data_IF_476288011731
#
_entry.id   IF_476288011731
#
_cell.length_a   1.000
_cell.length_b   1.000
_cell.length_c   1.000
_cell.angle_alpha   90.00
_cell.angle_beta   90.00
_cell.angle_gamma   90.00
#
_symmetry.space_group_name_H-M   'P 1'
#
loop_
_entity.id
_entity.type
_entity.pdbx_description
1 polymer ?
#
# COMPACT_ATOMS: atom_id res chain seq x y z
N UNK A 1 -4.79 -8.70 -14.25
CA UNK A 1 -4.89 -7.37 -13.73
C UNK A 1 -5.51 -7.30 -12.49
N UNK A 2 -4.91 -6.99 -11.56
CA UNK A 2 -5.81 -6.63 -10.14
C UNK A 2 -6.49 -5.40 -10.77
N UNK A 3 -8.15 -6.40 -10.02
CA UNK A 3 -9.49 -4.95 -10.24
C UNK A 3 -9.74 -5.14 -8.76
N UNK A 4 -9.70 -3.29 -8.50
CA UNK A 4 -10.59 -2.85 -7.32
C UNK A 4 -11.59 -4.10 -6.85
N UNK A 5 -12.06 -4.06 -5.36
CA UNK A 5 -12.78 -4.95 -5.06
C UNK A 5 -12.95 -4.45 -3.45
N UNK A 6 -14.24 -4.67 -2.78
CA UNK A 6 -14.10 -4.08 -1.70
C UNK A 6 -13.99 -2.61 -1.19
N UNK A 7 -14.00 -1.84 -1.70
CA UNK A 7 -13.57 -0.61 -1.31
C UNK A 7 -14.29 0.15 -0.34
N UNK A 8 -15.21 -0.23 -0.15
CA UNK A 8 -16.37 0.91 1.05
C UNK A 8 -15.64 0.76 2.15
N UNK A 9 -14.70 0.08 3.00
CA UNK A 9 -13.84 0.76 3.92
C UNK A 9 -12.59 1.73 3.56
N UNK A 10 -12.57 1.76 2.41
CA UNK A 10 -11.46 2.96 1.99
C UNK A 10 -11.90 4.23 2.79
N UNK A 11 -10.80 5.38 2.75
CA UNK A 11 -10.91 6.42 3.40
C UNK A 11 -10.87 6.76 5.35
N UNK A 12 -10.90 5.15 5.40
CA UNK A 12 -10.37 5.23 7.52
C UNK A 12 -11.67 4.63 7.93
N UNK A 13 -12.69 4.42 7.10
CA UNK A 13 -13.70 3.65 7.80
C UNK A 13 -13.33 2.09 7.80
N UNK A 14 -14.06 1.41 8.90
CA UNK A 14 -14.08 -0.22 8.95
C UNK A 14 -15.14 -0.41 8.57
N UNK A 15 -15.68 -2.12 8.60
CA UNK A 15 -16.55 -3.29 8.07
C UNK A 15 -17.69 -2.84 8.99
N UNK A 16 -17.56 -2.47 10.90
CA UNK A 16 -17.82 -2.17 11.36
C UNK A 16 -18.50 -0.94 11.94
N UNK A 17 -17.99 0.08 11.00
CA UNK A 17 -18.65 1.39 10.72
C UNK A 17 -18.07 2.24 11.61
N UNK A 18 -16.73 2.04 12.38
CA UNK A 18 -15.56 2.20 12.99
C UNK A 18 -15.09 3.17 12.25
N UNK A 19 -14.44 3.87 12.94
CA UNK A 19 -13.38 4.89 12.16
C UNK A 19 -11.55 4.65 12.31
N UNK A 20 -10.66 4.63 11.61
CA UNK A 20 -9.48 4.45 11.25
C UNK A 20 -8.22 5.76 11.04
N UNK A 21 -7.51 6.15 12.13
CA UNK A 21 -6.42 7.18 11.56
C UNK A 21 -5.57 6.58 10.93
N UNK A 22 -5.27 5.48 10.55
CA UNK A 22 -4.34 4.86 9.76
C UNK A 22 -4.18 5.26 8.51
N UNK A 23 -3.09 5.77 7.99
CA UNK A 23 -3.08 6.15 6.49
C UNK A 23 -1.55 5.57 5.91
N UNK A 24 -1.60 5.36 4.32
CA UNK A 24 -0.86 4.79 3.59
C UNK A 24 0.95 4.92 4.55
N UNK A 25 1.44 3.39 4.49
CA UNK A 25 2.56 3.31 5.09
C UNK A 25 3.29 2.80 4.05
N UNK A 26 5.03 2.46 3.73
CA UNK A 26 5.93 1.58 2.97
C UNK A 26 5.63 0.00 3.46
N UNK A 27 5.41 0.22 4.58
CA UNK A 27 5.75 -0.96 5.55
C UNK A 27 3.97 -2.10 5.78
N UNK A 28 3.51 -1.48 5.43
CA UNK A 28 1.57 -1.67 4.68
C UNK A 28 1.28 -2.55 3.62
N UNK A 29 2.27 -2.11 2.15
CA UNK A 29 2.92 -2.63 1.40
C UNK A 29 3.85 -4.23 1.22
N UNK A 30 4.81 -3.66 1.78
CA UNK A 30 5.91 -4.55 2.04
C UNK A 30 5.35 -5.98 2.99
N UNK A 31 4.32 -5.75 2.89
CA UNK A 31 3.33 -6.91 4.07
C UNK A 31 2.70 -7.73 2.81
N UNK A 32 2.18 -7.13 1.68
CA UNK A 32 1.58 -7.62 0.50
C UNK A 32 2.88 -8.35 0.14
N UNK A 33 2.64 -9.72 -0.25
CA UNK A 33 3.87 -10.84 -0.98
C UNK A 33 4.15 -10.09 -2.89
N UNK A 34 2.76 -9.85 -3.42
CA UNK A 34 3.31 -9.61 -4.83
C UNK A 34 4.34 -7.93 -4.78
N UNK A 35 3.20 -7.11 -4.18
CA UNK A 35 3.79 -5.89 -3.88
C UNK A 35 5.11 -5.60 -3.50
N UNK A 36 5.23 -6.61 -2.20
CA UNK A 36 6.88 -6.70 -1.65
C UNK A 36 7.71 -7.14 -2.41
N UNK A 37 7.62 -8.00 -3.65
CA UNK A 37 8.54 -8.52 -4.38
C UNK A 37 8.78 -7.57 -5.52
N UNK A 38 7.72 -6.77 -5.80
CA UNK A 38 8.00 -5.80 -7.26
C UNK A 38 8.59 -4.45 -6.03
N UNK A 39 8.67 -4.09 -5.73
CA UNK A 39 9.30 -3.29 -4.96
C UNK A 39 11.10 -4.03 -4.57
N UNK A 40 10.84 -4.76 -3.54
CA UNK A 40 12.06 -4.83 -3.42
C UNK A 40 13.38 -5.45 -4.34
N UNK A 41 12.81 -5.89 -5.32
CA UNK A 41 13.14 -6.61 -6.61
C UNK A 41 13.32 -5.69 -8.03
N UNK A 42 12.27 -4.18 -7.85
CA UNK A 42 12.56 -3.54 -8.75
C UNK A 42 12.70 -3.50 -10.36
N UNK A 43 12.09 -4.86 -10.64
CA UNK A 43 12.00 -5.20 -12.07
C UNK A 43 11.81 -3.98 -12.68
N UNK A 44 12.46 -3.96 -13.67
CA UNK A 44 12.05 -2.68 -14.88
C UNK A 44 11.51 -1.44 -14.33
N UNK A 45 12.70 -0.93 -13.19
CA UNK A 45 12.36 0.21 -12.56
C UNK A 45 11.02 0.70 -12.34
N UNK A 46 10.43 -0.13 -11.33
CA UNK A 46 9.34 -0.71 -10.80
C UNK A 46 8.42 0.64 -10.12
N UNK A 47 9.40 0.98 -9.44
CA UNK A 47 9.79 1.99 -8.29
C UNK A 47 9.75 3.21 -8.98
N UNK A 48 10.82 3.62 -9.68
CA UNK A 48 10.96 4.88 -10.73
C UNK A 48 9.07 5.13 -11.32
N UNK A 49 8.81 4.26 -11.98
CA UNK A 49 7.63 4.34 -12.54
C UNK A 49 6.08 3.80 -11.74
N UNK A 50 6.92 3.94 -10.64
CA UNK A 50 5.44 4.08 -9.35
C UNK A 50 5.23 5.33 -9.12
N UNK A 51 6.69 6.47 -8.51
CA UNK A 51 6.61 7.93 -8.19
C UNK A 51 6.75 8.40 -9.76
N UNK A 52 6.97 7.91 -10.71
CA UNK A 52 6.16 9.29 -11.79
C UNK A 52 4.93 8.88 -11.97
N UNK A 53 4.42 7.62 -11.91
CA UNK A 53 3.13 7.69 -12.25
C UNK A 53 2.35 8.20 -11.22
N UNK A 54 3.03 8.76 -9.48
CA UNK A 54 2.08 9.02 -8.67
C UNK A 54 1.67 10.48 -9.19
N UNK A 55 3.47 11.16 -9.72
CA UNK A 55 3.39 12.56 -9.65
C UNK A 55 2.45 12.93 -10.87
N UNK A 56 2.59 12.15 -12.02
CA UNK A 56 1.46 12.41 -12.81
C UNK A 56 -0.12 12.73 -12.67
N UNK A 57 -0.54 11.64 -11.46
CA UNK A 57 -2.11 11.31 -11.14
C UNK A 57 -2.42 12.71 -10.20
N UNK A 58 -1.61 13.15 -9.54
CA UNK A 58 -1.53 13.71 -7.60
C UNK A 58 -2.09 15.40 -8.27
N UNK A 59 -1.96 15.72 -9.31
CA UNK A 59 -2.16 17.19 -10.13
C UNK A 59 -3.24 17.01 -11.34
N UNK A 60 -3.77 15.70 -10.41
CA UNK A 60 -5.11 15.42 -12.08
C UNK A 60 -5.97 14.67 -11.63
N UNK A 61 -5.91 13.21 -11.81
CA UNK A 61 -6.93 11.88 -11.99
C UNK A 61 -7.12 12.16 -10.14
N UNK A 62 -6.29 12.06 -9.17
CA UNK A 62 -5.97 12.14 -8.06
C UNK A 62 -5.37 13.47 -6.97
N UNK A 63 -6.27 14.30 -7.53
CA UNK A 63 -5.74 15.84 -7.18
C UNK A 63 -6.76 15.81 -6.02
N UNK A 64 -6.01 16.30 -5.05
CA UNK A 64 -6.77 16.55 -3.61
C UNK A 64 -8.07 17.00 -3.71
N UNK A 65 -8.37 18.73 -4.49
CA UNK A 65 -9.47 18.95 -4.83
C UNK A 65 -10.31 18.55 -5.87
N UNK A 66 -9.78 17.71 -6.53
CA UNK A 66 -10.68 17.38 -7.67
C UNK A 66 -11.60 16.26 -6.80
N UNK A 67 -10.46 15.15 -5.99
CA UNK A 67 -11.11 14.22 -5.48
C UNK A 67 -12.48 14.50 -4.64
N UNK A 68 -12.01 15.68 -3.93
CA UNK A 68 -12.80 16.48 -2.35
C UNK A 68 -14.08 16.78 -3.08
N UNK A 69 -13.55 17.65 -4.17
CA UNK A 69 -15.36 18.16 -4.96
C UNK A 69 -15.93 17.17 -4.99
N UNK A 70 -15.36 15.77 -5.82
CA UNK A 70 -16.80 14.96 -5.87
C UNK A 70 -17.33 13.98 -4.93
N UNK A 71 -16.43 13.87 -3.48
CA UNK A 71 -17.09 13.52 -2.54
C UNK A 71 -18.15 14.56 -2.28
N UNK A 72 -18.04 15.99 -1.89
CA UNK A 72 -18.99 16.78 -1.45
C UNK A 72 -19.96 16.75 -2.95
N UNK A 73 -19.82 16.74 -3.79
CA UNK A 73 -21.03 16.99 -5.61
C UNK A 73 -21.66 15.53 -4.69
N UNK A 74 -21.23 14.28 -4.20
CA UNK A 74 -22.25 12.82 -3.72
C UNK A 74 -23.26 13.44 -2.46
N UNK A 75 -22.33 14.11 -1.38
CA UNK A 75 -23.15 14.29 -0.56
C UNK A 75 -24.71 15.08 -1.02
N UNK A 76 -23.86 16.34 -1.80
CA UNK A 76 -25.47 17.03 -2.24
C UNK A 76 -25.97 16.09 -2.74
N UNK A 77 -25.84 15.38 -4.04
CA UNK A 77 -26.66 14.47 -4.69
C UNK A 77 -27.87 13.42 -3.54
N UNK A 78 -26.88 13.04 -2.72
CA UNK A 78 -27.71 12.14 -1.47
C UNK A 78 -28.86 13.13 -0.28
N UNK A 79 -28.49 14.20 -0.17
CA UNK A 79 -29.02 15.47 0.65
C UNK A 79 -30.64 15.27 -0.12
N UNK A 80 -30.08 15.87 -2.07
CA UNK A 80 -31.14 16.02 -2.74
C UNK A 80 -31.95 15.54 -3.13
N UNK A 81 -31.87 13.85 -2.93
CA UNK A 81 -32.58 12.74 -3.53
C UNK A 81 -33.33 12.21 -2.42
N UNK A 82 -33.08 12.93 -0.90
CA UNK A 82 -33.24 12.22 0.71
C UNK A 82 -32.81 11.13 0.59
N UNK A 83 -31.91 10.33 0.15
CA UNK A 83 -31.86 9.30 0.41
C UNK A 83 -30.39 9.31 1.82
N UNK A 84 -29.86 9.94 2.30
CA UNK A 84 -29.24 10.09 3.31
C UNK A 84 -29.94 10.27 4.37
N UNK A 85 -31.15 10.89 4.55
CA UNK A 85 -32.33 10.60 5.84
C UNK A 85 -33.34 9.06 5.64
N UNK A 86 -32.99 8.73 4.82
CA UNK A 86 -33.82 7.48 4.54
C UNK A 86 -32.58 6.63 4.94
N UNK A 87 -31.47 6.77 4.92
CA UNK A 87 -30.40 5.52 5.29
C UNK A 87 -29.99 5.82 6.93
N UNK A 88 -30.37 7.35 7.37
CA UNK A 88 -30.47 7.23 8.88
C UNK A 88 -31.39 6.88 9.45
N UNK A 89 -32.44 6.84 8.92
CA UNK A 89 -33.88 5.91 9.80
C UNK A 89 -33.88 4.82 9.44
N UNK A 90 -32.97 4.40 8.28
CA UNK A 90 -32.80 2.65 8.32
C UNK A 90 -31.92 2.67 9.17
N UNK A 91 -30.82 2.24 9.67
CA UNK A 91 -29.69 1.87 10.18
C UNK A 91 -29.82 2.84 11.73
N UNK A 92 -30.83 3.37 12.01
CA UNK A 92 -30.74 3.71 13.38
C UNK A 92 -30.43 3.24 14.83
N UNK A 93 -30.30 1.84 14.72
CA UNK A 93 -30.14 1.05 15.34
C UNK A 93 -28.97 -0.08 15.59
N UNK A 94 -28.25 0.31 14.54
CA UNK A 94 -26.64 0.27 14.15
C UNK A 94 -25.91 0.50 15.58
N UNK A 95 -25.09 -0.68 16.27
CA UNK A 95 -24.25 0.12 17.09
C UNK A 95 -22.97 1.09 16.83
N UNK A 96 -23.37 1.22 15.67
CA UNK A 96 -22.02 2.50 14.99
C UNK A 96 -23.27 3.10 14.25
N UNK A 97 -24.20 4.37 14.49
CA UNK A 97 -25.12 5.22 13.89
C UNK A 97 -24.10 5.76 12.64
N UNK A 98 -24.86 6.34 11.51
CA UNK A 98 -24.65 7.14 10.56
C UNK A 98 -25.22 8.48 11.01
N UNK A 99 -24.20 9.49 11.07
CA UNK A 99 -24.02 11.13 11.47
C UNK A 99 -25.93 11.38 11.03
N UNK A 100 -26.27 12.41 11.81
CA UNK A 100 -27.58 12.77 10.94
C UNK A 100 -27.26 13.76 10.12
N UNK A 101 -26.11 14.30 10.14
CA UNK A 101 -25.45 15.20 9.05
C UNK A 101 -24.26 14.81 8.34
N UNK A 102 -24.90 14.28 7.26
CA UNK A 102 -23.79 14.30 6.07
C UNK A 102 -22.65 14.73 5.84
N UNK A 103 -22.69 16.09 6.50
CA UNK A 103 -21.18 17.33 5.94
C UNK A 103 -20.52 16.65 7.61
N UNK A 104 -20.60 16.16 8.31
CA UNK A 104 -19.78 15.48 9.17
C UNK A 104 -19.00 13.89 9.03
N UNK A 105 -19.63 13.41 8.15
CA UNK A 105 -19.16 12.28 7.63
C UNK A 105 -18.02 12.86 6.42
N UNK A 106 -18.47 13.91 5.84
CA UNK A 106 -17.61 14.05 4.97
C UNK A 106 -16.67 14.72 5.24
N UNK A 107 -16.47 15.61 6.43
CA UNK A 107 -15.23 16.20 6.84
C UNK A 107 -14.24 15.36 7.06
N UNK A 108 -15.11 14.31 7.77
CA UNK A 108 -13.88 13.02 8.30
C UNK A 108 -13.03 12.66 7.30
N UNK A 109 -14.07 11.96 6.10
CA UNK A 109 -13.62 11.30 5.08
C UNK A 109 -12.10 12.30 4.28
N UNK A 110 -12.77 13.74 4.15
CA UNK A 110 -12.18 14.65 3.45
C UNK A 110 -10.11 14.62 4.32
N UNK A 111 -10.59 15.24 5.63
CA UNK A 111 -9.67 14.83 6.40
C UNK A 111 -8.60 13.89 6.81
N UNK A 112 -9.09 12.81 6.31
CA UNK A 112 -8.35 11.27 6.17
C UNK A 112 -7.76 11.61 5.13
N UNK A 113 -8.39 11.74 3.93
CA UNK A 113 -7.67 11.50 2.83
C UNK A 113 -6.90 12.90 2.62
N UNK A 114 -6.81 13.53 2.86
CA UNK A 114 -5.42 15.37 3.07
C UNK A 114 -4.67 14.41 3.80
N UNK A 115 -4.63 13.41 4.85
CA UNK A 115 -3.04 12.69 5.70
C UNK A 115 -2.35 12.00 5.04
N UNK A 116 -3.77 11.05 4.16
CA UNK A 116 -3.41 9.97 3.77
C UNK A 116 -2.39 10.36 2.10
N UNK A 117 -3.51 11.48 1.28
CA UNK A 117 -2.39 11.90 0.29
C UNK A 117 -1.27 12.55 0.23
N UNK A 118 -0.39 13.07 1.47
CA UNK A 118 0.51 13.23 2.24
C UNK A 118 1.02 12.09 1.97
N UNK A 119 0.61 11.01 3.10
CA UNK A 119 1.69 10.02 3.15
C UNK A 119 1.72 9.19 2.14
N UNK A 120 0.88 8.89 0.89
CA UNK A 120 1.47 8.76 -0.72
C UNK A 120 2.46 9.36 -1.15
N UNK A 121 2.49 10.85 -0.71
CA UNK A 121 3.17 11.67 -1.83
C UNK A 121 5.01 11.51 -0.93
N UNK A 122 5.02 11.32 0.20
CA UNK A 122 6.22 11.03 0.55
C UNK A 122 6.61 9.39 0.54
N UNK A 123 6.04 8.24 0.28
CA UNK A 123 6.23 6.84 -0.17
C UNK A 123 6.47 7.11 -1.44
N UNK A 124 6.12 8.47 -2.41
CA UNK A 124 6.68 7.82 -3.73
C UNK A 124 7.33 9.23 -4.20
N UNK A 125 7.39 10.39 -3.53
CA UNK A 125 8.64 11.49 -3.62
C UNK A 125 9.94 10.71 -4.09
N UNK A 126 10.25 11.60 -5.65
CA UNK A 126 11.37 10.93 -6.22
C UNK A 126 12.95 11.63 -5.15
N UNK A 127 12.28 12.51 -4.29
CA UNK A 127 13.48 12.68 -3.71
C UNK A 127 13.68 11.87 -2.40
N UNK A 128 13.14 11.01 -1.92
CA UNK A 128 12.65 10.02 -1.34
C UNK A 128 13.02 8.85 -1.63
N UNK A 129 13.10 8.59 -2.93
CA UNK A 129 13.22 7.23 -3.41
C UNK A 129 14.76 7.27 -3.53
N UNK A 130 15.94 7.58 -2.99
CA UNK A 130 16.56 6.67 -2.00
C UNK A 130 15.67 6.14 -0.70
N UNK A 131 14.88 5.31 -1.21
CA UNK A 131 14.44 4.17 -0.31
C UNK A 131 15.43 3.39 -0.13
N UNK A 132 16.54 4.00 0.68
CA UNK A 132 17.67 3.28 0.67
C UNK A 132 17.42 1.55 0.77
N UNK A 133 17.82 1.77 -0.18
CA UNK A 133 17.82 0.05 -0.18
C UNK A 133 18.43 -0.49 0.88
N UNK A 134 17.46 -1.74 1.65
CA UNK A 134 17.60 -2.05 3.12
C UNK A 134 18.95 -2.25 2.66
N UNK A 135 20.16 -1.36 3.48
CA UNK A 135 21.80 -1.13 2.74
C UNK A 135 21.69 -2.93 2.93
N UNK A 136 22.79 -2.98 1.74
CA UNK A 136 22.99 -4.46 0.99
C UNK A 136 23.65 -5.05 2.42
N UNK A 137 22.88 -5.44 3.42
CA UNK A 137 23.54 -5.86 4.37
C UNK A 137 24.35 -6.47 4.57
N UNK A 138 25.60 -5.93 4.19
CA UNK A 138 27.10 -5.75 4.02
C UNK A 138 27.51 -7.29 5.46
N UNK A 139 26.46 -7.97 5.84
CA UNK A 139 26.96 -9.15 6.45
C UNK A 139 27.95 -9.98 5.43
N UNK A 140 29.19 -9.49 5.75
CA UNK A 140 29.83 -10.23 4.81
C UNK A 140 29.80 -11.64 4.85
N UNK A 141 29.13 -12.48 5.39
CA UNK A 141 28.95 -13.77 4.89
C UNK A 141 28.29 -14.36 4.45
N UNK A 142 28.87 -14.71 2.74
CA UNK A 142 28.26 -15.34 1.24
C UNK A 142 27.54 -16.31 1.87
N UNK A 143 26.17 -16.43 2.22
CA UNK A 143 25.18 -17.18 2.43
C UNK A 143 25.02 -17.81 1.14
N UNK A 144 25.01 -19.38 1.49
CA UNK A 144 24.78 -20.13 0.43
C UNK A 144 23.46 -20.87 0.26
N UNK A 145 22.51 -21.13 -0.62
CA UNK A 145 21.35 -21.35 -0.76
C UNK A 145 21.76 -22.84 -1.55
N UNK A 146 20.57 -23.43 -1.18
CA UNK A 146 19.98 -24.93 -1.88
C UNK A 146 19.00 -24.52 -2.54
N UNK A 147 18.79 -25.69 -3.58
CA UNK A 147 17.77 -25.14 -4.38
C UNK A 147 16.41 -25.15 -3.96
N UNK A 148 16.44 -25.36 -2.77
CA UNK A 148 15.19 -25.87 -1.90
C UNK A 148 14.99 -24.84 -1.40
N UNK A 149 15.68 -23.53 -1.16
CA UNK A 149 15.66 -22.63 -0.28
C UNK A 149 16.11 -22.37 0.59
N UNK A 150 16.71 -23.54 1.52
CA UNK A 150 17.73 -23.57 2.65
C UNK A 150 18.69 -23.18 2.36
N UNK A 151 19.20 -22.24 3.62
CA UNK A 151 20.71 -21.45 4.03
C UNK A 151 21.20 -22.66 4.35
N UNK A 152 22.43 -22.63 4.11
CA UNK A 152 23.60 -23.59 4.52
C UNK A 152 24.67 -22.72 5.46
N UNK A 153 25.01 -22.96 6.71
CA UNK A 153 25.41 -22.04 8.02
C UNK A 153 27.15 -22.12 7.49
N UNK A 154 27.79 -22.96 6.65
CA UNK A 154 29.08 -23.14 6.25
C UNK A 154 29.65 -22.46 5.05
N UNK A 155 30.57 -21.64 5.38
CA UNK A 155 31.22 -20.88 3.82
C UNK A 155 32.01 -21.61 3.40
N UNK A 156 32.01 -22.93 3.54
CA UNK A 156 33.56 -23.70 2.63
C UNK A 156 32.67 -24.58 1.90
N UNK A 157 32.96 -24.42 0.67
CA UNK A 157 32.38 -25.22 -0.65
C UNK A 157 32.33 -26.67 -0.58
N UNK A 158 33.83 -26.96 -0.31
CA UNK A 158 34.34 -28.49 0.28
C UNK A 158 33.40 -29.32 1.38
N UNK A 159 32.46 -28.79 1.93
CA UNK A 159 31.87 -29.16 2.95
C UNK A 159 30.32 -29.79 2.66
N UNK A 160 29.89 -28.91 0.88
CA UNK A 160 29.05 -29.72 0.46
C UNK A 160 28.79 -30.83 -0.21
N UNK A 161 27.61 -31.58 -0.21
CA UNK A 161 27.55 -32.72 -0.78
C UNK A 161 27.11 -32.23 -2.32
N UNK A 162 27.25 -33.40 -3.29
CA UNK A 162 26.94 -33.26 -4.75
C UNK A 162 25.70 -32.53 -4.80
N UNK A 163 25.85 -31.84 -5.65
CA UNK A 163 24.31 -30.46 -5.68
C UNK A 163 24.57 -29.24 -6.57
N UNK A 164 23.06 -28.77 -6.71
CA UNK A 164 23.12 -27.52 -7.14
C UNK A 164 23.31 -26.34 -5.81
N UNK A 165 23.71 -25.31 -6.30
CA UNK A 165 23.89 -24.37 -5.00
C UNK A 165 23.54 -22.81 -5.61
N UNK A 166 23.29 -21.64 -4.69
CA UNK A 166 23.27 -20.21 -5.52
C UNK A 166 24.33 -20.00 -4.69
N UNK A 167 25.36 -19.43 -4.94
CA UNK A 167 26.62 -18.35 -4.05
C UNK A 167 26.51 -16.88 -4.81
N UNK A 168 26.15 -16.08 -3.93
CA UNK A 168 26.29 -14.52 -4.24
C UNK A 168 25.98 -14.59 -5.51
N UNK A 169 24.40 -15.22 -5.46
CA UNK A 169 23.27 -14.76 -6.87
C UNK A 169 23.54 -15.71 -8.28
N UNK A 170 24.72 -16.36 -7.98
CA UNK A 170 25.40 -17.69 -8.93
C UNK A 170 25.02 -18.87 -8.65
N UNK A 171 24.26 -19.60 -10.22
CA UNK A 171 24.29 -20.56 -9.93
C UNK A 171 25.80 -21.60 -9.81
N UNK A 172 26.32 -22.47 -8.84
CA UNK A 172 27.14 -23.21 -8.60
C UNK A 172 27.15 -24.53 -8.74
N UNK A 173 27.93 -25.79 -9.29
CA UNK A 173 27.54 -27.22 -8.87
C UNK A 173 29.05 -27.78 -8.23
N UNK A 174 28.16 -28.42 -7.25
CA UNK A 174 29.24 -29.11 -6.21
C UNK A 174 29.42 -30.37 -6.81
N UNK A 175 30.44 -31.10 -7.31
CA UNK A 175 30.79 -32.34 -7.91
C UNK A 175 30.99 -33.35 -6.82
#
# INVERSE_FOLDING_TARGET
MLTPWDMDMSFGGYWDGSYHDEVASIDRYNKLAPYNRLLVLDIDKFNAKMAQRWEECKHTVLGFDRITQRIRDYADLFIDSGAWEREVLKWNNNPVPLQENIYDEIDYVVNWFERNHFAVDEIFNPNITAISQPEKNTFAVPMIYRVDGRTSNSNNLQQFTKGIYIYNGRKIFVK
#
